data_IF_628061350614
#
_entry.id   IF_628061350614
#
_cell.length_a   1.000
_cell.length_b   1.000
_cell.length_c   1.000
_cell.angle_alpha   90.00
_cell.angle_beta   90.00
_cell.angle_gamma   90.00
#
_symmetry.space_group_name_H-M   'P 1'
#
loop_
_entity.id
_entity.type
_entity.pdbx_description
1 polymer ?
#
# COMPACT_ATOMS: atom_id res chain seq x y z
N UNK A 1 15.31 4.47 -10.29
CA UNK A 1 15.24 2.88 -9.38
C UNK A 1 14.30 2.49 -10.72
N UNK A 2 13.13 3.29 -10.79
CA UNK A 2 11.82 2.43 -11.72
C UNK A 2 12.67 2.24 -13.00
N UNK A 3 12.97 2.84 -13.07
CA UNK A 3 13.50 2.48 -15.05
C UNK A 3 14.58 1.00 -14.62
N UNK A 4 14.62 0.02 -13.10
CA UNK A 4 15.70 -0.73 -13.05
C UNK A 4 14.33 -1.46 -13.31
N UNK A 5 13.85 -2.49 -14.47
CA UNK A 5 12.87 -3.73 -14.42
C UNK A 5 13.02 -4.42 -13.06
N UNK A 6 13.95 -4.90 -12.64
CA UNK A 6 14.22 -5.63 -11.50
C UNK A 6 13.60 -5.13 -10.01
N UNK A 7 13.41 -3.83 -10.02
CA UNK A 7 12.80 -3.34 -8.70
C UNK A 7 11.09 -3.14 -9.03
N UNK A 8 10.83 -3.46 -7.48
CA UNK A 8 9.20 -3.79 -7.39
C UNK A 8 9.42 -2.69 -6.19
N UNK A 9 8.24 -1.87 -6.20
CA UNK A 9 7.84 -0.74 -5.24
C UNK A 9 7.03 -1.82 -4.04
N UNK A 10 6.89 -1.76 -3.07
CA UNK A 10 6.29 -1.76 -1.97
C UNK A 10 5.52 -0.37 -1.21
N UNK A 11 3.85 -0.47 -1.24
CA UNK A 11 3.19 0.77 -1.15
C UNK A 11 2.79 0.64 0.70
N UNK A 12 3.47 1.17 1.23
CA UNK A 12 3.23 1.36 2.88
C UNK A 12 4.09 1.99 3.61
N UNK A 13 3.95 1.79 4.77
CA UNK A 13 4.93 2.29 6.07
C UNK A 13 4.85 4.21 5.83
N UNK A 14 3.65 4.53 5.43
CA UNK A 14 3.38 6.20 5.15
C UNK A 14 2.72 6.40 6.68
N UNK A 15 2.65 5.49 7.90
CA UNK A 15 2.36 5.74 8.72
C UNK A 15 3.47 6.01 10.11
N UNK A 16 4.94 5.71 9.57
CA UNK A 16 5.76 6.11 10.25
C UNK A 16 6.09 7.31 10.41
N UNK A 17 7.19 7.88 11.93
CA UNK A 17 6.88 9.55 12.29
C UNK A 17 7.84 10.05 11.13
N UNK A 18 8.82 9.27 10.63
CA UNK A 18 9.63 9.45 9.26
C UNK A 18 8.89 10.22 8.15
N UNK A 19 7.73 9.66 8.07
CA UNK A 19 7.05 10.06 7.01
C UNK A 19 6.28 11.42 6.81
N UNK A 20 6.22 12.05 8.28
CA UNK A 20 5.37 13.19 8.43
C UNK A 20 4.19 13.39 9.33
N UNK A 21 3.18 13.12 8.93
CA UNK A 21 2.05 13.03 9.69
C UNK A 21 2.52 12.32 11.25
N UNK A 22 1.85 12.98 12.39
CA UNK A 22 2.07 12.29 13.88
C UNK A 22 0.69 12.12 14.05
N UNK A 23 0.16 10.57 13.40
CA UNK A 23 -1.10 10.60 14.05
C UNK A 23 -0.90 9.56 15.26
N UNK A 24 -0.01 8.99 15.65
CA UNK A 24 -0.34 9.01 17.24
C UNK A 24 -0.39 9.93 18.29
N UNK A 25 -0.37 11.00 17.79
CA UNK A 25 -0.46 12.29 18.41
C UNK A 25 -1.64 12.81 18.58
N UNK A 26 -2.78 12.45 17.52
CA UNK A 26 -3.65 12.76 17.38
C UNK A 26 -4.68 12.43 18.47
N UNK A 27 -6.29 13.00 18.82
CA UNK A 27 -7.12 12.66 19.63
C UNK A 27 -7.84 11.21 19.44
N UNK A 28 -8.24 11.18 17.95
CA UNK A 28 -8.44 9.73 17.33
C UNK A 28 -7.54 9.52 16.34
N UNK A 29 -7.79 8.39 16.56
CA UNK A 29 -6.76 7.75 15.31
C UNK A 29 -7.27 8.12 13.93
N UNK A 30 -6.75 7.99 12.63
CA UNK A 30 -7.29 8.36 11.21
C UNK A 30 -8.51 7.73 10.69
N UNK A 31 -9.10 7.97 10.05
CA UNK A 31 -10.23 7.26 9.33
C UNK A 31 -9.15 6.87 7.92
N UNK A 32 -9.88 5.43 6.96
CA UNK A 32 -9.22 5.09 5.93
C UNK A 32 -9.68 6.37 4.95
N UNK A 33 -10.34 7.26 5.11
CA UNK A 33 -10.86 8.13 4.18
C UNK A 33 -9.54 8.78 4.51
N UNK A 34 -9.22 9.40 5.49
CA UNK A 34 -8.29 10.49 5.92
C UNK A 34 -6.62 9.98 5.49
N UNK A 35 -6.37 8.74 5.82
CA UNK A 35 -5.36 7.78 5.20
C UNK A 35 -5.36 7.99 3.68
N UNK A 36 -6.55 7.72 3.01
CA UNK A 36 -6.16 7.69 1.40
C UNK A 36 -6.04 9.06 1.19
N UNK A 37 -6.34 10.24 1.27
CA UNK A 37 -6.05 11.40 1.03
C UNK A 37 -4.75 11.84 1.05
N UNK A 38 -4.15 11.70 2.26
CA UNK A 38 -3.20 11.58 2.77
C UNK A 38 -1.64 11.51 1.94
N UNK A 39 -2.00 9.92 1.26
CA UNK A 39 -1.06 8.69 0.87
C UNK A 39 -1.20 9.16 -0.74
N UNK A 40 -2.84 9.70 -1.38
CA UNK A 40 -2.76 9.60 -2.59
C UNK A 40 -1.84 10.15 -3.35
N UNK A 41 -0.96 11.04 -3.50
CA UNK A 41 0.31 11.78 -4.17
C UNK A 41 1.58 10.56 -3.76
N UNK A 42 1.75 9.87 -3.22
CA UNK A 42 2.60 9.06 -2.98
C UNK A 42 2.24 7.71 -3.50
N UNK A 43 0.91 7.25 -3.60
CA UNK A 43 0.64 5.89 -4.42
C UNK A 43 0.60 6.57 -6.09
N UNK A 44 -0.13 7.67 -6.29
CA UNK A 44 -0.11 7.78 -7.78
C UNK A 44 1.24 7.68 -8.59
N UNK A 45 2.45 8.18 -7.39
CA UNK A 45 3.65 8.38 -8.09
C UNK A 45 4.33 7.27 -8.64
N UNK A 46 4.02 6.26 -7.37
CA UNK A 46 4.24 4.63 -7.38
C UNK A 46 3.72 4.30 -8.53
N UNK A 47 2.65 4.10 -8.84
CA UNK A 47 1.63 3.61 -10.35
C UNK A 47 2.51 4.23 -11.36
N UNK A 48 2.68 5.76 -11.71
CA UNK A 48 2.99 6.24 -12.60
C UNK A 48 4.47 5.62 -12.82
N UNK A 49 5.18 5.68 -11.92
CA UNK A 49 6.46 5.05 -12.20
C UNK A 49 6.79 3.63 -12.65
N UNK A 50 6.49 2.84 -11.79
CA UNK A 50 6.34 1.57 -11.32
C UNK A 50 5.76 0.52 -12.19
N UNK A 51 4.12 1.05 -12.65
CA UNK A 51 3.33 0.37 -13.05
C UNK A 51 2.58 -0.56 -11.72
N UNK A 52 1.40 -0.95 -11.56
CA UNK A 52 0.80 -1.75 -10.76
C UNK A 52 1.26 -3.43 -10.60
N UNK A 53 1.62 -3.68 -11.86
CA UNK A 53 2.42 -4.98 -12.26
C UNK A 53 4.17 -5.38 -11.16
N UNK A 54 4.44 -4.00 -10.73
CA UNK A 54 5.99 -3.77 -9.85
C UNK A 54 5.46 -3.29 -8.43
N UNK A 55 4.14 -3.16 -8.10
CA UNK A 55 4.10 -2.50 -7.00
C UNK A 55 3.30 -3.78 -6.00
N UNK A 56 3.13 -3.50 -4.41
CA UNK A 56 2.47 -4.01 -3.93
C UNK A 56 1.91 -3.72 -2.83
N UNK A 57 0.69 -3.87 -1.77
CA UNK A 57 0.53 -2.85 -0.64
C UNK A 57 1.10 -3.64 0.55
N UNK A 58 1.40 -3.25 1.59
CA UNK A 58 2.16 -3.81 2.83
C UNK A 58 1.45 -2.85 3.79
N UNK A 59 0.97 -3.42 5.25
CA UNK A 59 0.66 -3.06 6.55
C UNK A 59 1.75 -2.26 6.70
N UNK A 60 2.74 -2.45 7.01
CA UNK A 60 4.04 -2.58 7.94
C UNK A 60 3.82 -2.62 8.97
N UNK A 61 2.77 -3.76 9.59
CA UNK A 61 2.45 -4.31 11.06
C UNK A 61 3.38 -5.16 11.42
N UNK A 62 4.03 -5.40 12.88
CA UNK A 62 3.28 -4.16 13.87
C UNK A 62 3.69 -2.59 13.95
N UNK A 63 4.35 -2.14 13.13
CA UNK A 63 5.46 -1.31 13.48
C UNK A 63 4.70 0.19 13.46
N UNK A 64 3.68 0.35 12.21
CA UNK A 64 1.88 1.52 12.50
C UNK A 64 0.87 1.28 13.08
N UNK A 65 1.30 -0.24 14.21
CA UNK A 65 0.23 -0.65 14.92
C UNK A 65 -0.14 0.78 16.03
N UNK A 66 0.38 1.92 16.57
CA UNK A 66 0.54 2.41 17.17
C UNK A 66 -0.46 3.63 16.16
N UNK A 67 -0.48 3.86 15.20
CA UNK A 67 -0.77 5.10 14.29
C UNK A 67 -2.38 4.61 13.85
N UNK A 68 -2.82 3.65 13.46
CA UNK A 68 -3.58 2.59 13.29
C UNK A 68 -4.30 1.53 12.94
N UNK A 69 -5.07 1.08 12.87
CA UNK A 69 -5.29 -0.58 13.16
C UNK A 69 -5.20 -1.24 11.73
N UNK A 70 -4.73 -2.40 11.72
CA UNK A 70 -5.00 -3.39 10.35
C UNK A 70 -6.21 -2.94 9.65
N UNK A 71 -7.49 -3.35 9.84
CA UNK A 71 -8.76 -3.03 9.30
C UNK A 71 -8.28 -1.25 8.63
N UNK A 72 -8.30 -0.65 9.40
CA UNK A 72 -7.65 0.99 8.89
C UNK A 72 -7.15 1.06 7.31
N UNK A 73 -5.83 0.56 7.49
CA UNK A 73 -4.77 0.23 6.22
C UNK A 73 -5.34 -0.04 5.08
N UNK A 74 -5.64 -1.13 5.22
CA UNK A 74 -6.72 -2.05 4.43
C UNK A 74 -7.53 -1.24 3.43
N UNK A 75 -8.55 -0.71 4.35
CA UNK A 75 -9.76 -0.25 4.21
C UNK A 75 -9.07 1.33 2.99
N UNK A 76 -7.77 2.10 3.56
CA UNK A 76 -7.09 3.27 3.07
C UNK A 76 -6.78 2.30 1.39
N UNK A 77 -6.11 1.38 1.51
CA UNK A 77 -5.36 1.04 0.06
C UNK A 77 -6.87 0.55 -1.00
N UNK A 78 -7.78 -0.03 -0.63
CA UNK A 78 -8.75 -0.10 -1.01
C UNK A 78 -9.43 1.03 -1.63
N UNK A 79 -9.31 2.10 -0.86
CA UNK A 79 -9.87 3.42 -1.41
C UNK A 79 -9.10 3.99 -2.32
N UNK A 80 -7.93 3.88 -1.97
CA UNK A 80 -6.70 4.68 -3.12
C UNK A 80 -6.77 4.15 -4.26
N UNK A 81 -7.16 2.71 -4.61
CA UNK A 81 -7.42 1.28 -5.44
C UNK A 81 -8.69 1.17 -6.25
N UNK A 82 -9.30 2.41 -5.49
CA UNK A 82 -11.09 2.21 -6.16
C UNK A 82 -11.39 2.25 -7.81
N UNK A 83 -10.35 3.32 -8.74
CA UNK A 83 -10.52 3.26 -10.18
C UNK A 83 -9.76 2.21 -10.66
N UNK A 84 -8.84 2.04 -9.91
CA UNK A 84 -7.92 -0.01 -11.13
C UNK A 84 -8.47 -0.83 -11.72
N UNK A 85 -8.14 -1.21 -12.29
CA UNK A 85 -8.75 -2.57 -13.37
C UNK A 85 -9.02 -3.61 -12.10
N UNK A 86 -9.28 -4.77 -12.20
CA UNK A 86 -9.31 -5.95 -11.50
C UNK A 86 -7.69 -6.62 -11.69
N UNK A 87 -7.12 -6.48 -12.46
CA UNK A 87 -5.92 -6.80 -13.01
C UNK A 87 -4.91 -6.69 -12.35
N UNK A 88 -5.15 -4.77 -12.41
CA UNK A 88 -4.37 -4.39 -11.13
C UNK A 88 -4.50 -4.19 -9.90
N UNK A 89 -5.59 -4.33 -9.70
CA UNK A 89 -6.23 -5.42 -8.07
C UNK A 89 -5.65 -6.07 -7.58
N UNK A 90 -5.76 -7.46 -8.43
CA UNK A 90 -5.10 -8.82 -8.23
C UNK A 90 -4.30 -8.35 -7.65
N UNK A 91 -2.87 -7.46 -8.68
CA UNK A 91 -1.75 -7.43 -8.88
C UNK A 91 -0.74 -6.38 -7.36
N UNK A 92 -1.62 -5.20 -7.18
CA UNK A 92 -1.33 -4.65 -5.39
C UNK A 92 -1.52 -5.51 -4.14
N UNK A 93 -2.65 -6.38 -4.44
CA UNK A 93 -3.16 -7.03 -3.59
C UNK A 93 -2.88 -8.35 -3.45
N UNK A 94 -2.17 -9.38 -4.31
CA UNK A 94 -2.00 -10.36 -3.98
C UNK A 94 -0.90 -10.91 -5.13
N UNK A 95 -1.11 -10.65 -6.69
CA UNK A 95 -0.20 -10.82 -7.85
C UNK A 95 1.19 -10.70 -7.29
N UNK A 96 1.15 -9.62 -7.17
CA UNK A 96 2.71 -9.22 -7.29
C UNK A 96 3.62 -10.12 -6.09
N UNK A 97 3.01 -9.69 -4.90
CA UNK A 97 3.97 -10.30 -3.72
C UNK A 97 4.19 -11.83 -3.79
N UNK A 98 2.99 -12.42 -4.93
CA UNK A 98 2.83 -14.02 -4.87
C UNK A 98 3.99 -13.99 -5.70
N UNK A 99 4.50 -13.45 -6.59
CA UNK A 99 5.52 -13.28 -8.09
C UNK A 99 6.68 -13.24 -7.21
N UNK A 100 7.18 -12.22 -6.24
CA UNK A 100 8.17 -11.70 -6.47
C UNK A 100 8.55 -12.18 -4.65
N UNK A 101 7.98 -12.96 -3.71
CA UNK A 101 8.25 -13.68 -2.93
C UNK A 101 8.06 -15.19 -2.70
N UNK A 102 7.25 -15.27 -4.12
CA UNK A 102 7.57 -17.13 -4.91
C UNK A 102 6.33 -18.03 -3.96
N UNK A 103 5.59 -17.21 -3.81
CA UNK A 103 4.53 -18.15 -2.69
C UNK A 103 3.81 -18.72 -3.97
N UNK A 104 3.67 -20.46 -3.99
CA UNK A 104 2.63 -20.80 -4.70
C UNK A 104 1.11 -21.47 -3.93
N UNK A 105 0.40 -20.84 -4.09
CA UNK A 105 -0.92 -20.85 -3.61
C UNK A 105 -1.99 -20.42 -5.03
N UNK A 106 -2.50 -21.44 -5.21
CA UNK A 106 -3.41 -21.87 -6.11
C UNK A 106 -4.97 -20.77 -6.30
N UNK A 107 -5.15 -19.99 -5.37
CA UNK A 107 -6.22 -19.54 -5.12
C UNK A 107 -5.28 -17.60 -5.59
N UNK A 108 -3.97 -17.61 -5.76
CA UNK A 108 -3.85 -16.23 -6.08
C UNK A 108 -2.93 -16.74 -7.40
N UNK A 109 -3.29 -17.49 -8.27
CA UNK A 109 -2.60 -17.97 -9.66
C UNK A 109 -3.04 -17.44 -10.77
#
# INVERSE_FOLDING_TARGET
LAGCPNVTAKIGGFGMIVCGPLWHEADRPPSSAQLAEAWQPYFEACIELFGAERCMFESNFPVDKAMYSYRTVWNAFKRLAGCASADELRALFSGTAARVYRIADPALG
#
